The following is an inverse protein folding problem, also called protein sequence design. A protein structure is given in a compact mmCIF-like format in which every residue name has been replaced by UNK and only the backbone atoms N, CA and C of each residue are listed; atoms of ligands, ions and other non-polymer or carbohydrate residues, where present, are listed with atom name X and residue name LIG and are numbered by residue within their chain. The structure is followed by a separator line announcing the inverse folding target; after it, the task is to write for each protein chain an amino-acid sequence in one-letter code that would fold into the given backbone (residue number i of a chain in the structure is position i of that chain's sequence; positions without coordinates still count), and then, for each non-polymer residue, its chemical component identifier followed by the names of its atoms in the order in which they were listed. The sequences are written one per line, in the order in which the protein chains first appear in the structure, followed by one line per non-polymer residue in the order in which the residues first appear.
data_IF_911700193617
#
_entry.id   IF_911700193617
#
_cell.length_a   1.000
_cell.length_b   1.000
_cell.length_c   1.000
_cell.angle_alpha   90.00
_cell.angle_beta   90.00
_cell.angle_gamma   90.00
#
_symmetry.space_group_name_H-M   'P 1'
#
loop_
_entity.id
_entity.type
_entity.pdbx_description
1 polymer ?
#
# COMPACT_ATOMS: atom_id res chain seq x y z
N UNK A 1 17.01 -17.78 -15.52
CA UNK A 1 16.51 -17.12 -14.57
C UNK A 1 16.84 -15.45 -14.59
N UNK A 2 16.03 -14.77 -13.87
CA UNK A 2 16.34 -13.19 -13.37
C UNK A 2 17.62 -13.25 -12.21
N UNK A 3 18.50 -12.79 -12.06
CA UNK A 3 19.21 -12.93 -11.10
C UNK A 3 18.14 -12.07 -9.65
N UNK A 4 18.10 -12.80 -8.72
CA UNK A 4 17.58 -12.19 -7.56
C UNK A 4 17.59 -10.76 -7.18
N UNK A 5 16.64 -9.77 -7.42
CA UNK A 5 16.39 -8.50 -7.00
C UNK A 5 16.77 -8.28 -5.43
N UNK A 6 18.24 -8.07 -5.16
CA UNK A 6 18.56 -7.58 -3.55
C UNK A 6 18.21 -6.19 -3.26
N UNK A 7 17.74 -6.03 -2.00
CA UNK A 7 17.82 -4.99 -1.60
C UNK A 7 18.88 -5.00 -0.73
N UNK A 8 19.31 -3.85 -0.40
CA UNK A 8 20.44 -3.98 1.06
C UNK A 8 19.82 -3.91 2.35
N UNK A 9 18.78 -3.26 2.32
CA UNK A 9 17.62 -3.17 3.78
C UNK A 9 16.39 -3.52 3.34
N UNK A 10 15.34 -4.32 4.05
CA UNK A 10 14.31 -4.93 3.91
C UNK A 10 13.26 -3.69 2.76
N UNK A 11 12.28 -4.61 2.80
CA UNK A 11 10.65 -3.58 2.04
C UNK A 11 9.89 -3.47 3.33
N UNK A 12 9.46 -2.93 4.00
CA UNK A 12 8.29 -2.23 4.78
C UNK A 12 6.84 -2.29 4.51
N UNK A 13 5.85 -3.12 4.64
CA UNK A 13 4.81 -3.04 3.54
C UNK A 13 3.43 -2.65 5.19
N UNK A 14 3.19 -1.72 5.22
CA UNK A 14 1.92 -0.63 5.95
C UNK A 14 0.59 -1.25 5.27
N UNK A 15 -0.19 -1.73 6.32
CA UNK A 15 -1.30 -2.45 5.98
C UNK A 15 -2.51 -2.15 6.39
N UNK A 16 -3.38 -1.44 5.66
CA UNK A 16 -4.58 -1.22 6.61
C UNK A 16 -5.34 -2.20 6.93
N UNK A 17 -6.60 -2.61 6.67
CA UNK A 17 -7.60 -3.95 6.73
C UNK A 17 -8.62 -4.10 5.86
N UNK A 18 -8.55 -3.19 4.54
CA UNK A 18 -9.46 -3.27 3.44
C UNK A 18 -8.88 -4.38 2.46
N UNK A 19 -9.18 -4.14 1.02
CA UNK A 19 -9.02 -5.06 -0.17
C UNK A 19 -7.48 -5.03 -0.68
N UNK A 20 -6.97 -3.17 -0.33
CA UNK A 20 -5.55 -2.92 -0.57
C UNK A 20 -4.56 -3.46 0.51
N UNK A 21 -4.99 -3.78 1.58
CA UNK A 21 -3.89 -4.93 2.90
C UNK A 21 -4.14 -6.21 2.10
N UNK A 22 -5.02 -6.64 1.31
CA UNK A 22 -4.86 -8.15 0.64
C UNK A 22 -3.81 -8.04 -0.14
N UNK A 23 -3.64 -6.72 -1.00
CA UNK A 23 -2.95 -7.01 -2.04
C UNK A 23 -1.30 -6.77 -1.45
N UNK A 24 -1.04 -5.28 0.01
CA UNK A 24 0.10 -5.82 0.41
C UNK A 24 0.64 -6.96 1.14
N UNK A 25 -0.42 -8.25 1.62
CA UNK A 25 -0.29 -9.51 1.89
C UNK A 25 0.30 -10.13 0.86
N UNK A 26 -0.33 -10.25 -0.34
CA UNK A 26 0.17 -11.37 -1.85
C UNK A 26 1.45 -10.66 -1.96
N UNK A 27 1.60 -9.05 -1.67
CA UNK A 27 2.90 -8.41 -2.39
C UNK A 27 3.96 -9.06 -1.64
N UNK A 28 4.18 -9.21 -0.50
CA UNK A 28 4.51 -9.75 1.49
C UNK A 28 5.17 -10.87 0.37
N UNK A 29 3.91 -12.06 0.34
CA UNK A 29 4.47 -13.47 0.09
C UNK A 29 5.25 -13.50 -1.13
N UNK A 30 5.17 -12.91 -1.95
CA UNK A 30 5.52 -12.90 -3.98
C UNK A 30 6.83 -12.35 -3.31
N UNK A 31 7.27 -11.27 -2.60
CA UNK A 31 8.67 -10.80 -2.20
C UNK A 31 9.42 -11.85 -1.45
N UNK A 32 8.93 -12.36 -0.16
CA UNK A 32 9.44 -13.77 0.19
C UNK A 32 9.79 -15.42 -0.54
N UNK A 33 9.25 -15.27 -1.94
CA UNK A 33 9.23 -16.27 -2.97
C UNK A 33 10.32 -16.14 -3.48
N UNK A 34 10.80 -14.60 -4.07
CA UNK A 34 11.87 -13.99 -4.69
C UNK A 34 12.82 -14.38 -3.98
N UNK A 35 13.25 -14.40 -2.66
CA UNK A 35 14.56 -14.15 -1.94
C UNK A 35 14.32 -12.30 -1.06
N UNK A 36 13.46 -11.56 -2.05
CA UNK A 36 13.21 -10.33 -1.18
C UNK A 36 13.17 -10.54 0.13
N UNK A 37 13.82 -10.09 1.11
CA UNK A 37 13.42 -9.09 2.88
C UNK A 37 12.45 -8.48 2.53
N UNK A 38 11.37 -8.96 3.70
CA UNK A 38 9.89 -7.66 3.70
C UNK A 38 9.87 -7.85 5.15
N UNK A 39 8.91 -7.25 5.51
CA UNK A 39 8.33 -7.22 6.93
C UNK A 39 6.75 -6.34 6.94
N UNK A 40 5.73 -6.84 7.47
CA UNK A 40 4.60 -5.70 7.52
C UNK A 40 3.57 -5.74 9.05
N UNK A 41 3.74 -4.55 8.71
CA UNK A 41 2.95 -3.65 9.95
C UNK A 41 1.56 -3.96 9.41
N UNK A 42 0.58 -4.73 10.22
CA UNK A 42 -0.80 -4.49 10.02
C UNK A 42 -1.48 -3.11 11.25
N UNK A 43 -1.98 -2.13 10.45
CA UNK A 43 -2.56 -0.90 10.84
C UNK A 43 -4.04 -1.34 11.22
N UNK A 44 -4.28 -2.24 11.66
CA UNK A 44 -5.87 -2.83 12.36
C UNK A 44 -5.33 -4.54 13.28
N UNK A 45 -6.62 -4.71 14.14
CA UNK A 45 -6.96 -5.85 14.70
C UNK A 45 -7.08 -6.74 13.50
N UNK A 46 -6.60 -8.53 13.56
CA UNK A 46 -6.46 -9.24 12.54
C UNK A 46 -8.37 -9.19 12.51
N UNK A 47 -8.97 -9.62 13.49
CA UNK A 47 -10.21 -9.72 13.80
C UNK A 47 -11.14 -8.32 12.59
N UNK A 48 -10.81 -7.52 12.07
CA UNK A 48 -11.41 -6.53 11.73
C UNK A 48 -10.93 -7.23 10.02
N UNK A 49 -10.40 -7.57 9.46
CA UNK A 49 -9.90 -8.48 8.68
C UNK A 49 -11.08 -8.99 7.79
N UNK A 50 -11.67 -8.96 6.74
CA UNK A 50 -12.67 -9.40 5.88
C UNK A 50 -12.47 -9.68 4.66
N UNK A 51 -13.25 -10.91 4.20
CA UNK A 51 -13.19 -11.10 2.49
C UNK A 51 -11.62 -11.61 2.16
N UNK A 52 -11.15 -10.82 1.06
CA UNK A 52 -9.77 -11.41 0.35
C UNK A 52 -8.81 -10.99 1.21
N UNK A 53 -8.48 -9.76 1.97
CA UNK A 53 -7.87 -9.21 3.48
C UNK A 53 -7.64 -10.63 3.90
N UNK A 54 -8.46 -10.94 4.72
CA UNK A 54 -7.95 -11.58 5.58
C UNK A 54 -7.81 -13.23 4.74
N UNK A 55 -8.42 -13.64 3.54
CA UNK A 55 -7.64 -15.10 2.90
C UNK A 55 -6.26 -14.65 2.83
N UNK A 56 -5.51 -13.28 2.77
CA UNK A 56 -4.11 -13.21 1.92
C UNK A 56 -3.04 -13.08 3.81
N UNK A 57 -4.35 -12.69 4.25
CA UNK A 57 -3.53 -12.60 6.04
C UNK A 57 -3.09 -13.85 6.36
N UNK A 58 -4.22 -15.01 6.27
CA UNK A 58 -4.35 -16.35 6.55
C UNK A 58 -2.77 -17.01 5.97
N UNK A 59 -3.12 -16.87 4.66
CA UNK A 59 -1.94 -17.43 4.27
C UNK A 59 -0.51 -17.26 4.45
N UNK A 60 -0.13 -15.76 4.55
CA UNK A 60 0.86 -15.27 4.90
C UNK A 60 0.93 -15.51 6.21
N UNK A 61 0.07 -15.74 7.16
CA UNK A 61 0.98 -16.20 8.40
C UNK A 61 1.67 -17.78 8.32
N UNK A 62 1.43 -18.48 7.13
CA UNK A 62 2.06 -19.56 7.34
C UNK A 62 3.75 -19.31 6.07
N UNK A 63 4.03 -18.07 6.30
CA UNK A 63 5.27 -17.66 6.35
C UNK A 63 6.48 -17.49 7.03
N UNK A 64 7.55 -17.05 6.11
CA UNK A 64 8.36 -16.72 7.45
C UNK A 64 8.71 -15.03 7.71
N UNK A 65 7.72 -14.50 7.06
CA UNK A 65 7.42 -12.81 6.50
C UNK A 65 7.08 -12.48 7.94
N UNK A 66 8.32 -12.01 8.82
CA UNK A 66 7.18 -10.86 10.01
C UNK A 66 6.20 -10.29 9.84
N UNK A 67 5.52 -10.77 10.69
CA UNK A 67 4.46 -9.34 10.55
C UNK A 67 4.07 -8.99 12.18
N UNK A 68 4.15 -7.63 12.55
CA UNK A 68 3.39 -7.01 13.77
C UNK A 68 2.05 -6.16 13.51
N UNK A 69 1.40 -6.66 14.25
CA UNK A 69 0.29 -5.41 14.96
C UNK A 69 0.30 -4.22 15.09
N UNK A 70 0.18 -3.47 14.80
CA UNK A 70 -0.04 -1.96 15.20
C UNK A 70 -1.18 -1.02 14.98
N UNK A 71 -2.05 -1.48 16.00
CA UNK A 71 -3.34 -0.73 16.42
C UNK A 71 -2.66 0.60 16.94
N UNK A 72 -3.70 1.45 16.81
CA UNK A 72 -4.00 3.17 17.66
C UNK A 72 -2.63 3.26 18.25
N UNK A 73 -2.76 2.34 19.39
CA UNK A 73 -2.33 3.06 20.61
C UNK A 73 -0.33 2.24 20.74
N UNK A 74 0.16 1.74 19.47
CA UNK A 74 0.87 0.70 19.70
C UNK A 74 1.60 1.30 18.05
N UNK A 75 0.84 1.73 17.27
CA UNK A 75 1.12 2.29 15.74
C UNK A 75 2.74 3.15 16.08
N UNK A 76 2.83 4.25 16.27
CA UNK A 76 4.49 4.18 16.77
C UNK A 76 5.61 3.87 17.02
N UNK A 77 5.58 2.83 18.33
CA UNK A 77 6.32 2.23 18.67
C UNK A 77 6.35 1.05 17.38
N UNK A 78 5.64 0.66 17.19
CA UNK A 78 5.89 -0.98 16.12
C UNK A 78 6.12 0.26 14.49
N UNK A 79 5.90 1.19 14.16
CA UNK A 79 6.56 1.56 12.89
C UNK A 79 8.30 1.95 13.07
N UNK A 80 8.51 2.25 14.08
CA UNK A 80 9.99 2.76 14.51
C UNK A 80 10.51 1.37 15.00
N UNK A 81 10.37 0.33 15.63
CA UNK A 81 10.93 -1.19 15.92
C UNK A 81 11.00 -1.72 14.47
N UNK A 82 9.55 -2.10 13.85
CA UNK A 82 9.70 -2.64 12.46
C UNK A 82 9.82 -1.97 11.34
N UNK A 83 9.79 -0.99 11.19
CA UNK A 83 10.01 -0.46 9.88
C UNK A 83 10.59 0.46 9.09
N UNK A 84 11.56 0.82 9.98
CA UNK A 84 12.49 2.06 10.54
C UNK A 84 13.23 1.77 9.37
N UNK A 85 13.91 0.61 9.65
CA UNK A 85 15.39 0.04 8.93
C UNK A 85 15.09 -0.61 7.82
N UNK A 86 14.63 0.55 6.68
CA UNK A 86 13.80 -0.06 5.34
C UNK A 86 14.55 0.28 4.70
N UNK A 87 14.35 -0.13 3.11
CA UNK A 87 14.49 0.51 2.14
C UNK A 87 13.41 1.10 0.87
N UNK A 88 12.58 0.52 1.81
CA UNK A 88 11.05 0.68 0.77
C UNK A 88 9.82 0.98 1.74
N UNK A 89 9.17 1.97 1.56
CA UNK A 89 7.99 1.54 2.12
C UNK A 89 6.76 1.25 1.61
N UNK A 90 6.03 0.30 1.50
CA UNK A 90 4.92 0.11 1.20
C UNK A 90 3.62 0.37 1.50
N UNK A 91 2.76 1.92 0.84
CA UNK A 91 1.27 1.67 1.27
C UNK A 91 0.29 0.76 0.29
N UNK A 92 0.27 0.08 1.53
CA UNK A 92 -1.34 -1.14 1.08
C UNK A 92 -1.98 -0.54 2.75
N UNK A 93 -2.24 0.50 2.50
CA UNK A 93 -3.44 0.85 3.58
C UNK A 93 -4.69 1.35 3.25
N UNK A 94 -5.26 2.23 2.51
CA UNK A 94 -6.19 3.26 1.65
C UNK A 94 -6.08 2.19 0.01
N UNK A 95 -7.67 2.32 -0.21
CA UNK A 95 -7.74 2.33 -1.84
C UNK A 95 -8.85 3.03 -2.05
N UNK A 96 -9.57 2.65 -3.10
CA UNK A 96 -10.34 3.90 -3.98
C UNK A 96 -11.91 3.35 -2.88
N UNK A 97 -12.15 2.71 -1.83
CA UNK A 97 -12.67 2.71 -1.36
C UNK A 97 -12.88 3.44 -0.02
N UNK A 98 -12.29 4.11 0.13
CA UNK A 98 -11.63 5.38 1.15
C UNK A 98 -11.98 6.75 1.06
N UNK A 99 -12.97 7.40 2.25
CA UNK A 99 -13.26 8.82 1.50
C UNK A 99 -12.83 9.37 3.12
N UNK A 100 -12.72 10.81 2.24
CA UNK A 100 -12.24 11.95 3.78
C UNK A 100 -11.25 11.38 4.68
N UNK A 101 -10.78 11.95 5.93
CA UNK A 101 -9.85 12.08 6.47
C UNK A 101 -9.37 10.66 6.73
N UNK A 102 -8.10 10.33 6.55
CA UNK A 102 -7.73 9.06 7.50
C UNK A 102 -7.97 9.30 8.91
N UNK A 103 -8.69 8.18 9.68
CA UNK A 103 -8.64 7.83 11.07
C UNK A 103 -7.07 7.30 11.70
N UNK A 104 -7.02 7.32 13.10
CA UNK A 104 -6.05 6.54 13.91
C UNK A 104 -6.17 5.21 13.24
N UNK A 105 -4.80 3.60 13.35
CA UNK A 105 -4.22 4.37 13.54
C UNK A 105 -3.32 4.82 11.74
N UNK A 106 -4.21 4.89 10.72
CA UNK A 106 -3.70 5.73 9.72
C UNK A 106 -2.61 6.59 9.42
N UNK A 107 -3.53 7.91 9.93
CA UNK A 107 -3.16 9.32 9.78
C UNK A 107 -1.69 9.39 10.64
N UNK A 108 -1.79 8.50 11.60
CA UNK A 108 0.09 8.47 12.13
C UNK A 108 0.91 7.92 11.09
N UNK A 109 0.53 6.90 10.82
CA UNK A 109 1.11 5.48 9.91
C UNK A 109 1.65 6.52 8.63
N UNK A 110 0.38 7.31 7.91
CA UNK A 110 0.98 8.25 6.68
C UNK A 110 1.70 9.26 7.00
N UNK A 111 1.55 10.17 8.19
CA UNK A 111 2.65 11.14 8.51
C UNK A 111 3.73 10.83 9.17
N UNK A 112 4.33 9.69 9.60
CA UNK A 112 5.68 8.70 9.83
C UNK A 112 6.14 8.44 8.02
N UNK A 113 5.25 7.56 7.56
CA UNK A 113 5.89 7.12 5.74
C UNK A 113 6.36 8.48 5.45
N UNK A 114 5.79 10.18 5.28
CA UNK A 114 6.14 11.23 4.61
C UNK A 114 7.46 11.68 5.25
N UNK A 115 7.45 11.30 6.42
CA UNK A 115 8.54 11.86 7.16
C UNK A 115 9.76 11.29 6.99
N UNK A 116 9.56 9.65 6.38
CA UNK A 116 10.76 8.64 6.05
C UNK A 116 11.66 8.87 5.45
N UNK A 117 12.95 8.55 5.40
CA UNK A 117 13.42 8.63 4.13
C UNK A 117 13.73 7.78 3.35
N UNK A 118 13.13 6.80 3.26
CA UNK A 118 12.72 5.61 2.35
C UNK A 118 12.19 6.11 1.41
N UNK A 119 12.36 5.13 0.00
CA UNK A 119 11.38 5.49 -1.21
C UNK A 119 9.66 4.95 -0.61
N UNK A 120 9.44 5.51 -0.97
CA UNK A 120 7.69 5.43 -1.41
C UNK A 120 6.91 4.27 -2.18
N UNK A 121 6.30 3.48 -1.84
CA UNK A 121 5.51 3.05 -3.04
C UNK A 121 4.00 2.69 -2.69
N UNK A 122 2.97 3.50 -3.30
CA UNK A 122 1.41 3.19 -3.18
C UNK A 122 1.39 1.96 -4.23
N UNK A 123 0.35 1.05 -3.51
CA UNK A 123 -0.41 0.25 -4.11
C UNK A 123 -1.67 0.64 -4.45
N UNK A 124 -2.38 0.81 -5.64
CA UNK A 124 -3.51 1.00 -6.39
C UNK A 124 -3.44 3.01 -6.28
N UNK A 125 -3.77 3.63 -5.19
CA UNK A 125 -3.39 4.91 -4.96
C UNK A 125 -2.71 5.18 -3.67
N UNK A 126 -2.55 6.58 -3.81
CA UNK A 126 -1.81 7.22 -2.13
C UNK A 126 -2.96 7.03 -0.83
N UNK A 127 -2.43 6.49 -0.12
CA UNK A 127 -3.64 6.35 0.68
C UNK A 127 -3.85 7.99 1.45
N UNK A 128 -5.26 8.24 1.75
CA UNK A 128 -5.43 9.94 2.00
C UNK A 128 -6.05 10.91 0.43
N UNK A 129 -5.55 10.12 -0.31
CA UNK A 129 -5.72 10.39 -1.85
C UNK A 129 -6.94 9.78 -2.44
N UNK A 130 -8.00 11.24 -2.74
CA UNK A 130 -9.23 10.78 -3.24
C UNK A 130 -9.58 10.56 -4.97
N UNK A 131 -9.57 9.13 -4.90
CA UNK A 131 -9.50 8.38 -6.33
C UNK A 131 -10.35 9.14 -7.86
N UNK A 132 -10.96 9.68 -7.73
CA UNK A 132 -12.53 10.73 -8.44
C UNK A 132 -11.90 11.88 -8.52
N UNK A 133 -11.91 12.45 -7.31
CA UNK A 133 -11.47 14.44 -7.35
C UNK A 133 -10.38 14.58 -7.30
N UNK A 134 -9.60 13.47 -6.88
CA UNK A 134 -8.03 13.85 -6.74
C UNK A 134 -7.44 14.94 -5.31
N UNK A 135 -8.64 14.84 -4.92
CA UNK A 135 -8.34 15.57 -3.70
C UNK A 135 -7.46 15.11 -2.22
N UNK A 136 -6.70 15.82 -1.29
CA UNK A 136 -6.10 15.06 -0.48
C UNK A 136 -6.72 15.33 0.48
N UNK A 137 -6.39 14.59 1.62
CA UNK A 137 -6.72 14.52 2.97
C UNK A 137 -6.02 15.27 3.45
N UNK A 138 -5.99 15.79 4.82
CA UNK A 138 -4.91 16.40 5.59
C UNK A 138 -3.24 15.43 5.74
N UNK A 139 -3.86 14.05 6.12
CA UNK A 139 -2.46 12.93 5.70
C UNK A 139 -2.94 12.36 4.19
N UNK A 140 -2.04 12.91 3.42
CA UNK A 140 -1.94 11.71 2.15
C UNK A 140 -0.63 11.00 1.99
N UNK A 141 -0.35 9.79 1.77
CA UNK A 141 0.98 9.81 1.08
C UNK A 141 1.46 10.58 0.34
N UNK A 142 2.82 10.50 0.14
CA UNK A 142 3.41 10.97 -0.99
C UNK A 142 4.27 10.31 -1.69
N UNK A 143 3.70 9.86 -2.34
CA UNK A 143 4.25 8.16 -3.23
C UNK A 143 5.76 9.06 -3.66
N UNK A 144 6.78 8.05 -4.00
CA UNK A 144 7.67 7.74 -5.35
C UNK A 144 7.13 7.25 -6.44
N UNK A 145 6.94 6.41 -6.21
CA UNK A 145 6.19 5.42 -6.80
C UNK A 145 4.78 4.67 -7.03
N UNK A 146 3.55 5.11 -8.01
CA UNK A 146 2.43 4.50 -7.51
C UNK A 146 2.13 3.36 -8.60
N UNK A 147 2.13 2.46 -8.09
CA UNK A 147 2.03 0.86 -9.19
C UNK A 147 -0.10 1.05 -8.80
N UNK A 148 -0.75 1.30 -9.94
CA UNK A 148 -2.15 1.37 -10.32
C UNK A 148 -2.51 0.45 -10.95
N UNK A 149 -3.74 -0.24 -10.48
CA UNK A 149 -4.31 -1.37 -11.29
C UNK A 149 -5.27 -1.00 -12.32
N UNK A 150 -5.37 -2.10 -13.76
CA UNK A 150 -6.33 -1.67 -14.84
C UNK A 150 -6.03 -0.15 -15.66
N UNK A 151 -6.47 0.48 -15.04
CA UNK A 151 -6.53 2.11 -15.73
C UNK A 151 -5.92 3.02 -14.63
N UNK A 152 -6.08 4.27 -15.39
CA UNK A 152 -5.76 5.75 -14.30
C UNK A 152 -6.71 5.93 -13.58
N UNK A 153 -6.86 6.23 -12.28
CA UNK A 153 -8.08 6.94 -11.20
C UNK A 153 -8.28 8.22 -11.81
N UNK A 154 -9.82 8.58 -12.35
CA UNK A 154 -9.92 10.49 -12.54
C UNK A 154 -9.23 11.23 -12.14
N UNK A 155 -9.39 10.72 -10.61
CA UNK A 155 -8.67 12.03 -9.42
C UNK A 155 -6.98 12.15 -9.90
N UNK A 156 -6.45 11.42 -10.83
CA UNK A 156 -4.66 11.21 -10.90
C UNK A 156 -4.38 12.35 -12.08
N UNK A 157 -5.64 12.65 -12.89
CA UNK A 157 -5.78 13.61 -13.75
C UNK A 157 -5.66 15.11 -13.19
N UNK A 158 -5.96 15.39 -11.87
CA UNK A 158 -6.28 16.63 -11.45
C UNK A 158 -4.71 16.92 -10.92
N UNK A 159 -4.69 18.73 -11.21
CA UNK A 159 -3.10 19.15 -11.02
C UNK A 159 -2.59 19.00 -9.65
N UNK A 160 -3.51 18.79 -8.83
CA UNK A 160 -3.75 18.98 -7.10
C UNK A 160 -3.23 17.19 -6.55
N UNK A 161 -3.76 16.49 -7.91
CA UNK A 161 -3.09 15.07 -7.38
C UNK A 161 -1.84 15.18 -7.27
N UNK A 162 -1.07 15.27 -8.21
CA UNK A 162 0.37 15.29 -8.86
C UNK A 162 1.43 15.10 -7.97
N UNK A 163 1.08 16.03 -6.38
CA UNK A 163 2.44 16.30 -5.62
C UNK A 163 2.47 14.76 -4.57
N UNK A 164 1.38 14.12 -4.77
CA UNK A 164 1.26 12.50 -3.99
C UNK A 164 1.53 11.39 -5.05
N UNK A 165 1.42 11.11 -6.06
CA UNK A 165 1.53 10.55 -7.05
C UNK A 165 3.02 9.70 -7.28
N UNK A 166 3.95 10.52 -7.41
CA UNK A 166 5.28 10.15 -8.34
C UNK A 166 5.18 9.84 -9.59
N UNK A 167 6.15 8.55 -9.67
CA UNK A 167 6.04 8.14 -11.24
C UNK A 167 4.59 7.03 -11.09
N UNK A 168 3.80 6.78 -12.14
CA UNK A 168 2.70 6.13 -12.10
C UNK A 168 3.25 5.05 -13.04
N UNK A 169 2.97 3.73 -12.83
CA UNK A 169 2.56 2.53 -13.36
C UNK A 169 1.60 1.92 -13.48
N UNK A 170 0.93 1.42 -14.56
CA UNK A 170 -0.30 0.97 -15.01
C UNK A 170 -0.13 -0.24 -15.04
N UNK A 171 -0.34 -1.58 -13.71
CA UNK A 171 -0.26 -2.77 -13.85
C UNK A 171 -1.54 -3.60 -14.82
N UNK A 172 -1.74 -4.39 -15.50
CA UNK A 172 -2.47 -5.23 -16.13
C UNK A 172 -2.89 -6.10 -14.85
N UNK A 173 -3.68 -7.12 -14.68
CA UNK A 173 -4.17 -8.12 -13.31
C UNK A 173 -4.90 -8.85 -14.09
N UNK A 174 -5.21 -8.67 -15.19
CA UNK A 174 -5.57 -9.77 -16.29
C UNK A 174 -7.24 -9.54 -16.82
N UNK A 175 -7.91 -8.01 -16.59
CA UNK A 175 -9.08 -7.92 -17.08
C UNK A 175 -8.69 -8.01 -19.10
N UNK A 176 -9.66 -8.35 -19.36
CA UNK A 176 -9.89 -8.57 -20.64
C UNK A 176 -9.84 -7.01 -21.63
N UNK A 177 -9.15 -6.31 -21.97
CA UNK A 177 -8.63 -5.22 -23.04
C UNK A 177 -10.20 -4.75 -23.44
N UNK A 178 -10.98 -5.31 -23.88
CA UNK A 178 -12.03 -4.78 -24.28
C UNK A 178 -12.88 -4.62 -22.90
N UNK A 179 -12.95 -5.16 -21.88
CA UNK A 179 -13.58 -3.76 -20.69
C UNK A 179 -12.87 -2.33 -20.46
N UNK A 180 -11.77 -2.94 -20.56
CA UNK A 180 -10.64 -1.55 -20.09
C UNK A 180 -11.15 -0.50 -20.99
N UNK A 181 -11.27 -0.66 -22.58
CA UNK A 181 -11.91 0.06 -23.55
C UNK A 181 -13.14 0.57 -23.38
N UNK A 182 -13.99 0.04 -22.91
CA UNK A 182 -15.21 0.45 -22.95
C UNK A 182 -15.39 1.30 -21.56
N UNK A 183 -14.63 1.22 -20.43
CA UNK A 183 -14.77 1.79 -19.32
C UNK A 183 -14.38 3.10 -19.19
N UNK A 184 -13.13 3.35 -20.26
CA UNK A 184 -12.63 4.55 -20.29
C UNK A 184 -13.24 5.36 -21.86
N UNK A 185 -14.54 4.63 -22.44
CA UNK A 185 -14.83 5.53 -23.53
C UNK A 185 -16.01 6.09 -22.74
N UNK A 186 -16.29 6.14 -21.13
CA UNK A 186 -17.27 6.81 -20.34
C UNK A 186 -16.80 7.89 -19.75
#
# INVERSE_FOLDING_TARGET
TAAPVRFERPVAILCGKGNNAGDGFVLARHLEIRGVRCKVCLLAAPTELTGDARVNYEILRHTDVPIVEAPAERVEEALREHAWDTAWLVDAMLGTGASGEPREPLATAIQWMNRHPARRLAIDLPSGLDCDTGAPASATVRADLTCTFVALKPGFLQPKARPFLGEIRVVSIGVPPRLVREAAAV
#
